data_IF_456072787865
#
_entry.id   IF_456072787865
#
_cell.length_a   1.000
_cell.length_b   1.000
_cell.length_c   1.000
_cell.angle_alpha   90.00
_cell.angle_beta   90.00
_cell.angle_gamma   90.00
#
_symmetry.space_group_name_H-M   'P 1'
#
loop_
_entity.id
_entity.type
_entity.pdbx_description
1 polymer ?
#
# COMPACT_ATOMS: atom_id res chain seq x y z
N UNK A 1 40.13 -6.52 -7.24
CA UNK A 1 39.71 -7.88 -6.58
C UNK A 1 37.81 -7.95 -6.55
N UNK A 2 37.42 -8.97 -7.46
CA UNK A 2 36.46 -9.13 -7.99
C UNK A 2 35.49 -9.25 -6.39
N UNK A 3 34.62 -8.57 -5.84
CA UNK A 3 33.82 -8.89 -4.76
C UNK A 3 32.95 -9.99 -4.94
N UNK A 4 32.69 -10.54 -4.06
CA UNK A 4 31.62 -11.98 -4.16
C UNK A 4 30.31 -11.30 -4.88
N UNK A 5 29.76 -11.85 -5.34
CA UNK A 5 28.23 -11.37 -5.58
C UNK A 5 27.59 -11.48 -4.28
N UNK A 6 27.55 -12.22 -3.20
CA UNK A 6 27.04 -11.90 -2.05
C UNK A 6 27.95 -12.32 -0.90
N UNK A 7 27.53 -10.69 0.64
CA UNK A 7 28.21 -10.74 1.05
C UNK A 7 27.42 -10.30 2.57
N UNK A 8 27.54 -11.64 3.60
CA UNK A 8 27.10 -11.59 4.59
C UNK A 8 27.59 -10.31 5.44
N UNK A 9 26.31 -9.69 6.48
CA UNK A 9 26.32 -8.64 7.47
C UNK A 9 25.92 -9.21 8.80
N UNK A 10 26.16 -9.12 9.57
CA UNK A 10 25.44 -9.39 11.15
C UNK A 10 24.95 -7.80 11.13
N UNK A 11 23.65 -7.58 11.98
CA UNK A 11 23.22 -6.30 12.06
C UNK A 11 23.20 -6.82 13.62
N UNK A 12 23.45 -6.11 14.52
CA UNK A 12 23.75 -6.31 16.01
C UNK A 12 22.39 -5.91 16.49
N UNK A 13 21.93 -6.17 17.72
CA UNK A 13 21.26 -5.42 18.74
C UNK A 13 20.90 -4.34 18.92
N UNK A 14 22.12 -3.49 18.77
CA UNK A 14 22.00 -2.08 18.48
C UNK A 14 21.72 -1.33 16.97
N UNK A 15 21.99 -1.93 16.31
CA UNK A 15 22.26 -1.85 14.89
C UNK A 15 23.21 -1.96 13.97
N UNK A 16 24.27 -1.86 14.50
CA UNK A 16 25.41 -1.89 13.90
C UNK A 16 25.77 -3.15 13.21
N UNK A 17 26.59 -2.29 11.61
CA UNK A 17 26.98 -4.49 10.95
C UNK A 17 28.10 -4.42 11.39
N UNK A 18 28.53 -6.01 10.94
CA UNK A 18 29.24 -6.27 11.29
C UNK A 18 29.73 -7.54 10.21
N UNK A 19 31.14 -7.49 9.74
CA UNK A 19 31.29 -8.21 8.92
C UNK A 19 31.99 -9.98 9.12
N UNK A 20 32.12 -10.61 8.40
CA UNK A 20 32.45 -12.45 8.62
C UNK A 20 33.68 -12.18 10.14
N UNK A 21 34.34 -11.43 10.69
CA UNK A 21 35.12 -11.17 11.26
C UNK A 21 35.23 -10.60 12.73
N UNK A 22 33.90 -9.73 12.71
CA UNK A 22 32.86 -9.13 13.79
C UNK A 22 33.61 -7.77 13.91
N UNK A 23 34.33 -7.20 12.50
CA UNK A 23 34.42 -6.03 12.11
C UNK A 23 33.62 -5.29 11.88
N UNK A 24 33.56 -3.48 12.06
CA UNK A 24 32.60 -2.60 11.49
C UNK A 24 32.89 -2.50 9.98
N UNK A 25 32.25 -2.90 8.98
CA UNK A 25 32.33 -3.01 7.69
C UNK A 25 32.44 -1.67 6.76
N UNK A 26 33.41 -1.49 6.11
CA UNK A 26 33.51 -0.28 4.77
C UNK A 26 32.27 -1.04 4.06
N UNK A 27 30.93 -0.21 3.94
CA UNK A 27 29.96 -0.29 3.17
C UNK A 27 30.53 0.35 1.64
N UNK A 28 30.94 -0.23 0.71
CA UNK A 28 31.06 0.09 -1.12
C UNK A 28 30.28 -0.37 -2.02
N UNK A 29 29.69 0.83 -2.73
CA UNK A 29 29.44 0.92 -3.74
C UNK A 29 29.71 -0.08 -4.96
N UNK A 30 28.92 -1.07 -5.78
CA UNK A 30 29.08 -1.60 -6.72
C UNK A 30 28.09 -2.88 -7.10
N UNK A 31 28.19 -3.40 -7.92
CA UNK A 31 27.59 -4.70 -8.40
C UNK A 31 26.92 -5.91 -7.51
N UNK A 32 27.68 -6.10 -6.63
CA UNK A 32 26.99 -6.81 -5.48
C UNK A 32 26.07 -6.96 -4.52
N UNK A 33 25.66 -7.63 -3.86
CA UNK A 33 24.99 -7.49 -2.82
C UNK A 33 25.47 -7.71 -1.03
N UNK A 34 24.62 -7.08 -0.89
CA UNK A 34 25.03 -7.21 0.78
C UNK A 34 23.98 -8.12 1.94
N UNK A 35 23.58 -8.85 2.18
CA UNK A 35 22.71 -9.78 3.28
C UNK A 35 22.81 -9.48 4.43
N UNK A 36 21.87 -8.98 5.37
CA UNK A 36 21.75 -8.38 6.47
C UNK A 36 20.99 -9.11 7.42
N UNK A 37 21.53 -10.04 7.94
CA UNK A 37 21.15 -11.05 9.09
C UNK A 37 21.29 -10.75 10.17
N UNK A 38 20.74 -11.17 11.23
CA UNK A 38 20.70 -11.64 12.76
C UNK A 38 21.93 -12.20 13.31
N UNK A 39 22.13 -12.33 14.63
CA UNK A 39 23.10 -13.88 15.32
C UNK A 39 22.47 -14.85 15.05
N UNK A 40 21.30 -15.03 15.07
CA UNK A 40 20.41 -16.60 14.68
C UNK A 40 19.70 -16.51 13.86
N UNK A 41 20.09 -15.71 12.39
CA UNK A 41 19.76 -16.45 11.48
C UNK A 41 20.76 -17.02 10.55
N UNK A 42 20.19 -18.34 10.07
CA UNK A 42 20.68 -19.16 9.07
C UNK A 42 20.22 -19.50 7.79
N UNK A 43 20.99 -18.66 6.61
CA UNK A 43 20.67 -18.66 5.16
C UNK A 43 20.29 -20.13 5.09
N UNK A 44 20.12 -19.90 3.74
CA UNK A 44 20.18 -21.99 2.70
C UNK A 44 20.91 -21.45 1.95
N UNK A 45 22.00 -23.05 1.47
CA UNK A 45 22.67 -23.01 0.41
C UNK A 45 22.43 -22.15 -0.67
N UNK A 46 21.24 -22.03 -1.17
CA UNK A 46 20.97 -21.81 -2.06
C UNK A 46 20.20 -20.37 -2.18
N UNK A 47 20.92 -19.82 -0.71
CA UNK A 47 20.22 -17.72 -1.10
C UNK A 47 20.87 -17.06 -2.42
N UNK A 48 22.14 -17.29 -2.18
CA UNK A 48 23.15 -16.62 -3.65
C UNK A 48 22.53 -17.02 -4.88
N UNK A 49 22.23 -18.05 -4.92
CA UNK A 49 22.21 -18.71 -6.35
C UNK A 49 20.54 -18.42 -6.82
N UNK A 50 19.50 -18.52 -5.73
CA UNK A 50 18.30 -17.61 -6.05
C UNK A 50 18.46 -16.29 -6.20
N UNK A 51 18.98 -14.87 -5.42
CA UNK A 51 18.99 -13.81 -5.25
C UNK A 51 19.36 -13.24 -6.74
N UNK A 52 20.46 -14.11 -7.14
CA UNK A 52 21.61 -13.64 -8.62
C UNK A 52 20.50 -14.01 -9.40
N UNK A 53 19.19 -14.86 -9.37
CA UNK A 53 18.78 -15.20 -10.45
C UNK A 53 17.48 -14.18 -10.42
N UNK A 54 16.60 -13.87 -9.21
CA UNK A 54 15.78 -12.74 -9.14
C UNK A 54 16.13 -11.47 -9.23
N UNK A 55 17.42 -11.19 -9.29
CA UNK A 55 17.95 -9.81 -9.37
C UNK A 55 18.23 -9.91 -11.01
N UNK A 56 18.88 -11.01 -11.53
CA UNK A 56 19.33 -10.67 -13.19
C UNK A 56 17.44 -10.50 -13.90
N UNK A 57 16.31 -11.08 -12.99
CA UNK A 57 14.86 -11.02 -13.42
C UNK A 57 14.26 -9.81 -13.50
N UNK A 58 15.02 -9.31 -12.42
CA UNK A 58 13.99 -8.12 -12.03
C UNK A 58 15.28 -6.63 -11.55
N UNK A 59 15.76 -6.38 -12.04
CA UNK A 59 17.06 -5.39 -11.86
C UNK A 59 16.68 -4.04 -11.40
N UNK A 60 15.63 -3.37 -11.51
CA UNK A 60 14.74 -2.37 -11.13
C UNK A 60 14.61 -2.71 -9.47
N UNK A 61 14.78 -3.71 -8.90
CA UNK A 61 14.27 -3.96 -7.44
C UNK A 61 16.10 -3.99 -6.50
N UNK A 62 15.80 -2.57 -5.91
CA UNK A 62 16.78 -2.84 -4.83
C UNK A 62 17.46 -3.21 -3.25
N UNK A 63 16.51 -3.95 -3.17
CA UNK A 63 16.04 -4.63 -2.26
C UNK A 63 15.35 -5.81 -2.09
N UNK A 64 15.57 -6.91 -1.66
CA UNK A 64 14.86 -8.13 -1.62
C UNK A 64 14.72 -8.70 -0.26
N UNK A 65 13.56 -8.84 -0.04
CA UNK A 65 13.49 -9.81 1.23
C UNK A 65 12.43 -11.08 1.23
N UNK A 66 12.97 -12.27 2.33
CA UNK A 66 12.45 -13.49 1.79
C UNK A 66 11.51 -13.96 2.88
N UNK A 67 11.19 -15.26 2.13
CA UNK A 67 10.14 -16.11 3.35
C UNK A 67 11.12 -16.67 4.42
N UNK A 68 10.88 -17.44 5.26
CA UNK A 68 11.73 -18.03 6.16
C UNK A 68 10.61 -19.05 7.49
N UNK A 69 11.75 -20.09 7.66
CA UNK A 69 10.81 -20.89 9.07
C UNK A 69 11.58 -20.17 10.41
N UNK A 70 10.54 -20.73 11.13
CA UNK A 70 11.56 -20.72 12.65
C UNK A 70 11.69 -22.09 13.21
N UNK A 71 13.16 -21.88 13.58
CA UNK A 71 13.74 -23.33 14.28
C UNK A 71 12.86 -24.14 14.89
N UNK A 72 11.96 -23.88 15.89
CA UNK A 72 10.69 -24.26 16.84
C UNK A 72 9.34 -24.26 15.75
N UNK A 73 9.14 -23.82 14.97
CA UNK A 73 8.25 -23.76 14.19
C UNK A 73 7.85 -24.83 13.23
N UNK A 74 6.87 -25.46 13.50
CA UNK A 74 6.05 -26.38 12.19
C UNK A 74 5.64 -25.94 11.56
N UNK A 75 5.74 -24.49 11.01
CA UNK A 75 5.13 -23.87 9.71
C UNK A 75 5.34 -22.85 9.52
N UNK A 76 5.86 -22.93 8.03
CA UNK A 76 6.76 -21.63 7.57
C UNK A 76 5.80 -20.26 7.41
N UNK A 77 6.82 -19.50 7.27
CA UNK A 77 6.41 -17.73 8.04
C UNK A 77 6.32 -17.15 6.55
N UNK A 78 5.50 -17.21 5.60
CA UNK A 78 5.18 -16.98 4.69
C UNK A 78 5.04 -15.29 5.05
N UNK A 79 5.51 -14.35 3.99
CA UNK A 79 5.40 -13.21 3.86
C UNK A 79 4.71 -12.82 2.93
N UNK A 80 3.56 -11.28 2.72
CA UNK A 80 3.08 -11.21 2.16
C UNK A 80 3.97 -10.08 0.89
N UNK A 81 3.45 -9.77 -0.38
CA UNK A 81 4.29 -8.89 -0.82
C UNK A 81 3.96 -7.49 -0.67
N UNK A 82 4.98 -7.06 -1.18
CA UNK A 82 5.74 -5.40 -0.19
C UNK A 82 4.20 -4.75 -0.19
N UNK A 83 3.65 -4.21 1.18
CA UNK A 83 3.36 -3.36 1.21
C UNK A 83 3.14 -2.78 2.45
N UNK A 84 3.62 -1.05 1.93
CA UNK A 84 4.03 0.46 2.54
C UNK A 84 2.95 0.09 4.16
N UNK A 85 1.73 -0.41 3.72
CA UNK A 85 0.57 0.35 4.69
C UNK A 85 0.92 -0.63 6.12
N UNK A 86 1.20 -1.70 5.31
CA UNK A 86 1.52 -2.94 6.84
C UNK A 86 2.71 -3.02 7.23
N UNK A 87 3.74 -2.36 6.56
CA UNK A 87 5.24 -2.10 6.84
C UNK A 87 4.83 -1.12 8.11
N UNK A 88 4.34 0.08 8.12
CA UNK A 88 3.76 1.34 8.33
C UNK A 88 3.42 0.73 10.33
N UNK A 89 2.26 -0.18 9.72
CA UNK A 89 1.82 -0.91 10.99
C UNK A 89 2.44 -1.99 11.69
N UNK A 90 3.20 -2.67 11.35
CA UNK A 90 4.19 -2.88 11.75
C UNK A 90 5.71 -3.86 10.66
N UNK A 91 6.73 -3.76 12.15
CA UNK A 91 7.92 -4.42 10.78
C UNK A 91 7.63 -6.16 9.90
N UNK A 92 6.97 -6.31 9.23
CA UNK A 92 6.58 -7.48 8.92
C UNK A 92 7.89 -8.05 8.29
N UNK A 93 8.63 -7.28 7.71
CA UNK A 93 9.98 -7.88 6.85
C UNK A 93 11.01 -8.03 7.47
N UNK A 94 11.50 -6.89 8.58
CA UNK A 94 12.60 -7.10 9.40
C UNK A 94 14.00 -8.20 8.81
N UNK A 95 14.78 -8.96 8.83
CA UNK A 95 15.89 -9.70 8.92
C UNK A 95 15.74 -11.01 8.60
N UNK A 96 16.23 -11.42 7.54
CA UNK A 96 17.10 -11.09 6.98
C UNK A 96 16.60 -10.54 5.73
N UNK A 97 17.36 -9.44 5.06
CA UNK A 97 16.94 -8.79 3.97
C UNK A 97 18.24 -8.80 2.65
N UNK A 98 18.22 -8.90 1.54
CA UNK A 98 19.61 -8.53 0.52
C UNK A 98 19.22 -7.16 -0.02
N UNK A 99 20.68 -6.20 0.02
CA UNK A 99 20.47 -4.87 -0.33
C UNK A 99 21.27 -4.69 -1.29
N UNK A 100 21.17 -4.36 -2.93
CA UNK A 100 21.91 -4.03 -3.79
C UNK A 100 23.37 -2.89 -3.03
N UNK A 101 24.16 -3.32 -3.38
CA UNK A 101 25.35 -2.57 -2.84
C UNK A 101 25.31 -1.11 -2.72
N UNK A 102 24.89 -0.57 -3.67
CA UNK A 102 24.30 1.36 -4.36
C UNK A 102 23.47 1.57 -3.35
N UNK A 103 22.57 0.84 -2.99
CA UNK A 103 21.08 1.29 -2.12
C UNK A 103 21.63 1.07 -0.83
N UNK A 104 22.81 0.35 -0.06
CA UNK A 104 23.07 0.31 1.12
C UNK A 104 24.21 1.49 1.35
N UNK A 105 25.14 1.71 0.17
CA UNK A 105 25.99 2.61 0.40
C UNK A 105 25.42 4.31 0.43
N UNK A 106 24.14 4.06 0.13
CA UNK A 106 23.43 5.59 -0.10
C UNK A 106 22.90 5.65 1.20
N UNK A 107 21.96 4.45 1.38
CA UNK A 107 21.13 4.71 2.65
C UNK A 107 21.51 4.63 4.16
N UNK A 108 22.90 3.88 4.51
CA UNK A 108 23.06 3.00 5.39
C UNK A 108 23.57 4.60 6.46
N UNK A 109 23.99 5.34 5.94
CA UNK A 109 24.68 6.64 7.21
C UNK A 109 23.28 7.03 8.05
N UNK A 110 22.12 7.27 6.96
CA UNK A 110 21.39 8.19 7.78
C UNK A 110 20.35 6.84 8.36
N UNK A 111 20.15 5.74 7.85
CA UNK A 111 19.92 4.24 8.52
C UNK A 111 20.29 3.84 9.99
N UNK A 112 21.51 4.52 9.79
CA UNK A 112 22.15 3.50 11.21
C UNK A 112 22.26 4.40 12.45
N UNK A 113 21.61 5.86 12.31
CA UNK A 113 21.10 6.60 13.17
C UNK A 113 20.16 6.01 14.19
N UNK A 114 19.19 5.19 14.04
CA UNK A 114 18.21 4.48 14.08
C UNK A 114 18.47 3.97 15.18
N UNK A 115 19.59 3.09 15.43
CA UNK A 115 19.90 1.62 16.25
C UNK A 115 19.56 0.99 16.13
N UNK A 116 18.87 0.46 17.04
CA UNK A 116 17.89 -0.75 16.88
C UNK A 116 16.86 -1.14 15.72
N UNK A 117 16.61 -0.17 15.65
CA UNK A 117 15.42 0.26 14.23
C UNK A 117 16.08 -0.03 12.78
N UNK A 118 17.44 -0.01 12.73
CA UNK A 118 18.23 -0.21 11.55
C UNK A 118 17.16 -0.42 10.52
N UNK A 119 17.35 -1.80 10.37
CA UNK A 119 16.64 -2.51 8.93
C UNK A 119 15.44 -1.95 8.92
N UNK A 120 14.26 -1.65 9.78
CA UNK A 120 13.13 -0.84 9.67
C UNK A 120 13.29 0.71 8.71
N UNK A 121 14.44 1.33 9.24
CA UNK A 121 14.68 2.46 8.87
C UNK A 121 15.10 2.60 7.72
N UNK A 122 15.81 1.54 6.89
CA UNK A 122 16.71 1.40 6.20
C UNK A 122 15.45 1.26 4.74
N UNK A 123 14.44 0.15 5.08
CA UNK A 123 13.09 0.19 4.08
C UNK A 123 12.23 1.07 4.09
N UNK A 124 12.17 2.08 4.92
CA UNK A 124 11.54 3.42 4.69
C UNK A 124 12.05 3.80 3.87
N UNK A 125 13.51 4.60 4.59
CA UNK A 125 14.51 5.29 3.68
C UNK A 125 14.55 4.70 2.04
N UNK A 126 14.16 3.33 2.05
CA UNK A 126 14.56 3.02 0.27
C UNK A 126 12.79 3.41 -0.05
N UNK A 127 11.98 3.36 0.39
CA UNK A 127 10.34 3.51 -0.34
C UNK A 127 10.98 5.40 -0.28
N UNK A 128 10.85 6.50 0.70
CA UNK A 128 10.97 7.64 0.48
C UNK A 128 12.30 8.20 -0.94
N UNK A 129 13.31 7.65 -0.97
CA UNK A 129 13.96 7.45 -2.23
C UNK A 129 13.70 6.93 -4.01
N UNK A 130 12.46 5.95 -3.19
CA UNK A 130 12.14 5.42 -4.68
C UNK A 130 12.68 4.13 -5.00
N UNK A 131 12.95 3.43 -4.47
CA UNK A 131 13.86 2.16 -4.68
C UNK A 131 13.27 0.89 -4.02
N UNK A 132 13.02 0.63 -4.80
CA UNK A 132 11.71 -0.22 -5.51
C UNK A 132 12.07 -2.20 -4.31
N UNK A 133 10.93 -2.80 -3.35
CA UNK A 133 11.42 -3.76 -2.58
C UNK A 133 10.50 -4.68 -3.17
N UNK A 134 11.38 -5.65 -3.59
CA UNK A 134 10.75 -6.95 -3.60
C UNK A 134 10.34 -8.47 -2.37
N UNK A 135 10.05 -9.30 -2.53
CA UNK A 135 9.62 -10.47 -2.04
C UNK A 135 10.33 -11.31 -3.38
N UNK A 136 11.32 -12.44 -2.62
CA UNK A 136 11.35 -14.16 -2.80
C UNK A 136 10.54 -14.71 -2.25
N UNK A 137 9.23 -15.49 -2.75
CA UNK A 137 8.96 -16.27 -2.34
C UNK A 137 9.19 -17.53 -2.07
N UNK A 138 10.50 -17.31 -1.56
CA UNK A 138 11.13 -18.73 -0.72
C UNK A 138 11.50 -19.32 0.28
N UNK A 139 11.78 -19.90 0.97
CA UNK A 139 12.56 -20.44 2.13
C UNK A 139 13.25 -20.22 2.12
N UNK A 140 14.05 -19.16 2.03
CA UNK A 140 16.18 -18.80 2.33
C UNK A 140 16.48 -18.68 3.53
N UNK A 141 15.79 -18.84 4.45
CA UNK A 141 16.49 -18.77 5.98
C UNK A 141 15.72 -19.29 6.91
N UNK A 142 16.28 -19.54 8.39
CA UNK A 142 16.17 -20.39 9.27
C UNK A 142 16.49 -19.46 10.23
N UNK A 143 15.37 -18.95 11.20
CA UNK A 143 14.97 -18.16 12.19
C UNK A 143 15.20 -18.94 13.57
N UNK A 144 15.84 -18.08 15.06
CA UNK A 144 15.19 -18.59 16.13
C UNK A 144 13.89 -17.73 16.49
N UNK A 145 13.75 -16.79 16.42
CA UNK A 145 12.74 -15.65 17.26
C UNK A 145 12.09 -15.26 16.08
N UNK A 146 10.68 -15.21 16.86
CA UNK A 146 9.28 -14.68 15.74
C UNK A 146 9.58 -13.00 16.26
N UNK A 147 8.85 -12.10 15.63
CA UNK A 147 8.26 -10.92 15.60
C UNK A 147 7.97 -10.30 17.02
N UNK A 148 8.23 -9.27 17.30
CA UNK A 148 9.02 -7.92 16.97
C UNK A 148 10.11 -8.38 16.78
N UNK A 149 10.87 -7.53 15.49
CA UNK A 149 12.55 -7.26 15.24
C UNK A 149 12.44 -6.09 16.67
N UNK A 150 12.07 -4.96 16.57
CA UNK A 150 12.21 -3.61 16.35
C UNK A 150 11.42 -3.28 17.84
N UNK A 151 11.72 -2.54 18.73
CA UNK A 151 10.49 -2.30 19.94
C UNK A 151 9.51 -1.23 19.71
N UNK A 152 8.58 -1.15 19.77
CA UNK A 152 7.70 -0.18 19.27
C UNK A 152 7.90 1.49 18.99
N UNK A 153 8.59 1.42 20.16
CA UNK A 153 8.98 3.02 20.28
C UNK A 153 10.12 3.74 19.55
N UNK A 154 10.93 2.29 19.42
CA UNK A 154 11.70 3.21 17.88
C UNK A 154 11.39 3.05 16.91
N UNK A 155 10.01 2.15 16.49
CA UNK A 155 9.55 2.31 14.76
C UNK A 155 8.73 3.52 14.95
N UNK A 156 8.29 4.04 16.33
CA UNK A 156 7.30 5.15 16.48
C UNK A 156 8.58 6.49 15.77
N UNK A 157 9.63 6.26 16.44
CA UNK A 157 10.74 7.25 16.36
C UNK A 157 11.23 7.16 14.82
N UNK A 158 11.18 6.36 13.79
CA UNK A 158 12.15 6.47 12.45
C UNK A 158 10.60 7.09 11.60
N UNK A 159 9.49 6.70 11.96
CA UNK A 159 8.41 7.06 11.40
C UNK A 159 8.06 8.45 11.38
N UNK A 160 8.30 8.79 12.68
CA UNK A 160 8.07 10.55 13.01
C UNK A 160 9.69 11.32 11.88
N UNK A 161 10.41 10.64 12.09
CA UNK A 161 11.50 11.09 11.32
C UNK A 161 11.50 10.71 9.84
N UNK A 162 10.84 10.00 9.11
CA UNK A 162 10.54 9.42 7.77
C UNK A 162 9.80 10.30 7.66
N UNK A 163 8.55 10.93 7.97
CA UNK A 163 6.97 11.91 7.83
C UNK A 163 8.07 13.28 7.82
N UNK A 164 9.34 13.60 8.48
CA UNK A 164 9.74 14.66 8.37
C UNK A 164 8.49 15.90 9.17
N UNK A 165 8.26 17.53 8.15
CA UNK A 165 7.46 18.02 8.86
C UNK A 165 6.22 17.59 8.32
N UNK A 166 5.66 16.54 7.22
CA UNK A 166 4.16 16.26 7.99
C UNK A 166 4.19 15.46 9.08
N UNK A 167 4.84 15.23 9.53
CA UNK A 167 4.51 14.48 11.24
C UNK A 167 3.36 15.36 11.98
N UNK A 168 3.33 16.13 11.56
CA UNK A 168 2.70 17.15 12.99
C UNK A 168 0.85 17.32 11.84
N UNK A 169 1.08 16.67 11.06
CA UNK A 169 -0.55 16.01 10.34
C UNK A 169 -0.81 14.62 10.23
N UNK A 170 -0.22 14.03 11.49
CA UNK A 170 -0.43 12.26 11.69
C UNK A 170 -0.40 11.90 13.22
N UNK A 171 -1.07 10.97 13.31
CA UNK A 171 -1.23 11.07 15.39
C UNK A 171 -0.27 9.37 14.96
N UNK A 172 0.51 8.89 15.47
CA UNK A 172 0.91 7.60 15.65
C UNK A 172 0.34 6.83 17.05
N UNK A 173 -0.34 6.42 16.86
CA UNK A 173 -1.53 5.23 17.91
C UNK A 173 -1.06 3.85 17.95
N UNK A 174 -1.13 3.64 19.36
CA UNK A 174 -0.65 1.79 19.18
C UNK A 174 -2.27 1.07 18.44
N UNK A 175 -2.03 -0.20 17.18
CA UNK A 175 -3.02 -0.80 16.61
C UNK A 175 -3.51 -1.76 17.61
N UNK A 176 -4.31 -2.75 17.31
CA UNK A 176 -5.30 -3.33 18.05
C UNK A 176 -4.63 -4.74 18.54
N UNK A 177 -3.41 -5.15 17.51
CA UNK A 177 -2.26 -5.99 17.90
C UNK A 177 -1.72 -5.24 18.85
N UNK A 178 -0.77 -5.43 19.72
CA UNK A 178 0.24 -4.51 21.16
C UNK A 178 1.93 -4.45 19.79
N UNK A 179 1.49 -5.36 19.47
CA UNK A 179 3.05 -4.92 18.18
C UNK A 179 2.85 -3.98 17.62
N UNK A 180 1.59 -4.12 16.86
CA UNK A 180 0.53 -2.92 15.47
C UNK A 180 0.52 -1.42 16.48
N UNK A 181 1.40 -0.49 15.20
CA UNK A 181 0.87 0.75 14.99
C UNK A 181 -0.46 1.18 13.85
N UNK A 182 -0.79 2.25 14.20
CA UNK A 182 -2.05 3.31 13.25
C UNK A 182 -1.32 4.85 13.45
N UNK A 183 -1.30 4.82 12.43
CA UNK A 183 -0.80 6.05 11.59
C UNK A 183 -2.33 6.61 11.34
N UNK A 184 -2.67 8.03 12.03
CA UNK A 184 -4.36 8.49 11.71
C UNK A 184 -3.47 9.95 11.59
N UNK A 185 -4.11 10.05 10.25
CA UNK A 185 -4.31 11.86 9.57
C UNK A 185 -4.60 12.60 11.06
N UNK A 186 -4.30 13.65 11.30
CA UNK A 186 -5.28 14.49 12.42
C UNK A 186 -5.39 15.55 11.79
N UNK A 187 -5.42 16.09 10.79
CA UNK A 187 -6.58 17.25 9.66
C UNK A 187 -7.97 16.66 9.98
N UNK A 188 -8.48 17.98 10.00
CA UNK A 188 -9.96 17.91 9.64
C UNK A 188 -10.28 17.30 8.51
N UNK A 189 -11.66 15.85 8.75
CA UNK A 189 -11.61 15.27 7.15
C UNK A 189 -12.19 15.93 6.05
N UNK A 190 -11.61 15.78 5.01
CA UNK A 190 -11.57 16.58 3.42
C UNK A 190 -12.86 16.69 3.32
N UNK A 191 -13.39 18.06 2.47
CA UNK A 191 -14.20 17.69 1.59
C UNK A 191 -14.65 16.26 0.61
N UNK A 192 -15.27 15.58 0.64
CA UNK A 192 -15.47 14.24 -0.28
C UNK A 192 -17.09 14.21 -0.79
N UNK A 193 -16.68 14.02 -2.08
CA UNK A 193 -17.62 13.54 -3.02
C UNK A 193 -18.12 12.22 -3.52
N UNK A 194 -19.22 11.54 -3.42
CA UNK A 194 -19.23 10.00 -3.56
C UNK A 194 -20.33 10.09 -4.87
N UNK A 195 -20.10 9.57 -5.83
CA UNK A 195 -20.98 9.55 -7.25
C UNK A 195 -21.31 8.09 -7.01
N UNK A 196 -22.73 7.65 -7.12
CA UNK A 196 -23.21 6.57 -7.00
C UNK A 196 -24.23 6.07 -8.20
N UNK A 197 -23.54 5.56 -9.18
CA UNK A 197 -24.26 5.37 -10.20
C UNK A 197 -25.80 4.17 -9.82
N UNK A 198 -26.76 4.64 -10.36
CA UNK A 198 -28.20 3.29 -9.56
C UNK A 198 -28.92 2.55 -11.17
N UNK A 199 -29.00 1.84 -10.96
CA UNK A 199 -30.16 1.38 -11.55
C UNK A 199 -31.66 0.96 -11.10
N UNK A 200 -32.94 1.66 -11.21
CA UNK A 200 -33.88 1.45 -10.15
C UNK A 200 -34.73 1.01 -11.23
N UNK A 201 -34.64 0.84 -13.21
CA UNK A 201 -35.66 1.01 -13.61
C UNK A 201 -36.03 -0.90 -13.73
N UNK A 202 -36.99 -1.30 -13.44
CA UNK A 202 -37.33 -2.82 -14.12
C UNK A 202 -36.56 -3.05 -14.94
N UNK A 203 -35.89 -4.59 -15.16
CA UNK A 203 -35.70 -5.26 -16.46
C UNK A 203 -37.67 -5.53 -17.01
N UNK A 204 -37.77 -5.40 -18.29
CA UNK A 204 -38.89 -6.09 -18.50
C UNK A 204 -39.31 -7.48 -18.75
N UNK A 205 -40.14 -8.41 -17.82
CA UNK A 205 -40.27 -9.49 -17.56
C UNK A 205 -40.14 -10.35 -16.56
N UNK A 206 -39.95 -9.27 -15.42
CA UNK A 206 -39.78 -9.95 -13.52
C UNK A 206 -40.81 -9.21 -13.02
N UNK A 207 -42.04 -10.27 -13.28
CA UNK A 207 -43.17 -9.77 -12.30
C UNK A 207 -42.57 -10.67 -10.85
N UNK A 208 -41.92 -10.95 -10.22
CA UNK A 208 -41.90 -11.51 -8.54
C UNK A 208 -41.20 -10.90 -7.47
N UNK A 209 -40.79 -9.45 -8.39
CA UNK A 209 -40.52 -8.48 -7.25
C UNK A 209 -41.10 -7.99 -6.41
N UNK A 210 -42.13 -8.44 -5.23
CA UNK A 210 -42.65 -7.46 -4.14
C UNK A 210 -42.00 -6.40 -3.63
N UNK A 211 -42.58 -5.06 -3.46
CA UNK A 211 -42.01 -3.79 -3.55
C UNK A 211 -40.96 -4.10 -2.28
N UNK A 212 -39.55 -3.98 -2.49
CA UNK A 212 -38.51 -3.89 -2.21
C UNK A 212 -37.83 -2.40 -2.35
N UNK A 213 -37.20 -2.07 -1.15
CA UNK A 213 -36.84 -0.73 -1.04
C UNK A 213 -35.93 -0.49 -1.94
N UNK A 214 -35.71 0.46 -2.47
CA UNK A 214 -34.73 0.45 -3.62
C UNK A 214 -33.03 0.48 -2.99
N UNK A 215 -32.01 -0.25 -3.05
CA UNK A 215 -30.78 -0.16 -2.81
C UNK A 215 -30.20 1.27 -2.40
N UNK A 216 -30.73 1.88 -3.58
CA UNK A 216 -29.73 2.96 -2.87
C UNK A 216 -29.76 3.68 -1.50
N UNK A 217 -31.81 3.45 -1.26
CA UNK A 217 -31.96 4.09 0.01
C UNK A 217 -31.26 3.36 1.15
N UNK A 218 -30.82 2.31 1.26
CA UNK A 218 -30.29 1.46 2.17
C UNK A 218 -28.52 2.13 2.14
N UNK A 219 -27.74 2.44 1.18
CA UNK A 219 -26.79 2.48 0.96
C UNK A 219 -26.57 4.12 1.76
N UNK A 220 -27.54 4.86 1.24
CA UNK A 220 -27.59 6.28 1.95
C UNK A 220 -27.70 6.47 3.39
N UNK A 221 -28.69 5.27 3.74
CA UNK A 221 -28.63 5.20 4.96
C UNK A 221 -27.78 4.87 6.06
N UNK A 222 -27.44 4.23 5.40
CA UNK A 222 -25.59 3.70 6.03
C UNK A 222 -24.45 4.60 5.59
N UNK A 223 -24.48 5.51 4.80
CA UNK A 223 -23.66 6.48 4.40
C UNK A 223 -24.02 7.44 5.68
N UNK A 224 -25.38 8.00 6.01
CA UNK A 224 -25.43 8.99 7.33
C UNK A 224 -25.50 8.47 8.61
N UNK A 225 -24.86 6.91 8.49
CA UNK A 225 -24.23 6.32 9.93
C UNK A 225 -22.91 6.55 9.80
N UNK A 226 -22.13 7.05 9.05
CA UNK A 226 -20.51 6.84 8.83
C UNK A 226 -20.26 8.04 10.00
N UNK A 227 -19.00 7.90 10.57
CA UNK A 227 -18.44 8.24 11.42
C UNK A 227 -17.22 9.79 10.45
N UNK A 228 -18.00 10.47 9.89
CA UNK A 228 -17.48 11.41 8.61
C UNK A 228 -18.46 12.60 9.30
N UNK A 229 -17.96 13.89 8.91
CA UNK A 229 -18.18 15.35 9.26
C UNK A 229 -19.06 15.51 8.01
N UNK A 230 -20.68 15.53 8.36
CA UNK A 230 -21.64 14.64 7.25
C UNK A 230 -22.08 15.98 6.40
N UNK A 231 -21.76 17.42 6.88
CA UNK A 231 -20.91 18.82 6.42
C UNK A 231 -20.52 19.00 5.26
N UNK A 232 -19.16 18.01 5.16
CA UNK A 232 -17.85 18.28 4.60
C UNK A 232 -18.44 16.85 3.25
N UNK A 233 -19.22 15.72 3.28
CA UNK A 233 -19.61 15.05 2.33
C UNK A 233 -21.04 15.65 1.27
N UNK A 234 -20.74 15.52 -0.30
CA UNK A 234 -21.87 15.36 -1.10
C UNK A 234 -22.13 14.27 -1.72
N UNK A 235 -23.26 13.76 -1.88
CA UNK A 235 -23.54 12.76 -2.94
C UNK A 235 -24.26 13.02 -4.15
N UNK A 236 -23.49 12.81 -5.42
CA UNK A 236 -24.03 12.48 -6.44
C UNK A 236 -24.56 11.25 -6.72
N UNK A 237 -26.09 11.09 -7.30
CA UNK A 237 -26.81 9.85 -7.80
C UNK A 237 -27.35 9.93 -8.84
N UNK A 238 -26.42 9.34 -9.56
CA UNK A 238 -27.06 8.78 -11.10
C UNK A 238 -28.30 8.11 -11.11
N UNK A 239 -29.29 8.81 -11.60
CA UNK A 239 -30.48 7.56 -11.55
C UNK A 239 -30.95 7.41 -12.37
N UNK A 240 -31.74 6.17 -13.26
CA UNK A 240 -31.92 5.76 -14.34
C UNK A 240 -33.48 6.18 -14.40
N UNK A 241 -34.01 6.56 -13.61
CA UNK A 241 -35.53 6.57 -13.29
C UNK A 241 -35.71 8.09 -13.59
N UNK A 242 -36.82 9.18 -13.88
CA UNK A 242 -36.78 9.80 -13.91
C UNK A 242 -37.62 10.32 -11.80
N UNK A 243 -38.28 9.73 -11.77
CA UNK A 243 -38.90 9.27 -10.30
C UNK A 243 -37.87 9.33 -9.05
N UNK A 244 -37.28 10.06 -7.94
CA UNK A 244 -36.36 10.30 -7.24
C UNK A 244 -37.26 10.16 -5.87
N UNK A 245 -38.56 10.31 -5.79
CA UNK A 245 -39.08 10.50 -4.44
C UNK A 245 -38.75 9.19 -3.22
N UNK A 246 -38.64 8.02 -3.65
CA UNK A 246 -38.29 7.49 -2.39
C UNK A 246 -36.21 7.55 -1.54
N UNK A 247 -35.83 8.65 -2.12
CA UNK A 247 -35.06 8.91 -1.38
C UNK A 247 -33.97 10.18 -1.72
N UNK A 248 -34.81 11.16 -2.71
CA UNK A 248 -34.21 12.49 -3.16
C UNK A 248 -34.85 13.46 -2.14
N UNK A 249 -36.17 13.44 -1.47
CA UNK A 249 -36.46 14.54 -0.73
C UNK A 249 -36.56 13.96 0.87
N UNK A 250 -35.62 13.16 1.06
CA UNK A 250 -35.52 13.02 2.49
C UNK A 250 -34.38 13.37 3.00
N UNK A 251 -34.63 14.29 4.35
CA UNK A 251 -33.63 14.95 4.94
C UNK A 251 -32.17 14.34 5.38
N UNK A 252 -31.12 14.30 4.21
CA UNK A 252 -29.96 13.66 4.98
C UNK A 252 -29.02 14.64 5.54
N UNK A 253 -28.18 13.89 6.20
CA UNK A 253 -27.18 14.52 7.00
C UNK A 253 -26.28 15.44 6.01
N UNK A 254 -25.99 14.70 4.83
CA UNK A 254 -25.36 15.18 3.53
C UNK A 254 -25.92 16.10 2.61
N UNK A 255 -24.91 16.50 1.69
CA UNK A 255 -25.88 17.66 0.46
C UNK A 255 -25.86 16.41 -1.01
N UNK A 256 -27.04 15.79 -0.88
CA UNK A 256 -27.39 15.34 -2.06
C UNK A 256 -27.92 15.95 -3.79
N UNK A 257 -27.39 15.55 -4.36
CA UNK A 257 -27.85 15.86 -5.38
C UNK A 257 -27.97 14.56 -6.79
N UNK A 258 -29.64 15.07 -6.93
CA UNK A 258 -29.91 13.86 -8.12
C UNK A 258 -29.67 13.86 -9.68
N UNK A 259 -28.85 13.07 -10.34
CA UNK A 259 -28.80 13.44 -11.90
C UNK A 259 -29.89 12.66 -12.28
N UNK A 260 -30.54 12.74 -13.28
CA UNK A 260 -31.36 11.41 -14.02
C UNK A 260 -30.64 11.15 -15.38
N UNK A 261 -30.65 9.83 -15.39
CA UNK A 261 -29.14 9.32 -16.37
C UNK A 261 -30.03 8.47 -17.08
N UNK A 262 -30.91 8.73 -18.09
CA UNK A 262 -32.08 7.81 -18.76
C UNK A 262 -31.23 6.74 -19.31
N UNK A 263 -32.03 5.56 -19.36
CA UNK A 263 -31.05 4.30 -20.07
C UNK A 263 -31.22 4.49 -21.87
N UNK A 264 -30.20 5.05 -22.07
CA UNK A 264 -29.61 5.47 -23.56
C UNK A 264 -28.15 5.31 -23.44
N UNK A 265 -27.73 4.45 -24.71
CA UNK A 265 -26.51 4.01 -25.55
C UNK A 265 -24.93 4.04 -24.06
N UNK A 266 -24.41 3.15 -23.86
CA UNK A 266 -23.10 3.11 -23.67
C UNK A 266 -22.17 4.65 -23.79
N UNK A 267 -22.02 5.52 -22.67
CA UNK A 267 -21.36 6.48 -22.69
C UNK A 267 -20.49 5.84 -21.41
N UNK A 268 -19.09 5.62 -21.91
CA UNK A 268 -17.96 5.57 -21.34
C UNK A 268 -17.47 6.94 -20.48
N UNK A 269 -17.72 6.66 -18.84
CA UNK A 269 -17.09 8.19 -18.21
C UNK A 269 -15.87 8.06 -18.41
N UNK A 270 -15.33 9.37 -19.45
CA UNK A 270 -14.23 10.08 -19.57
C UNK A 270 -14.40 10.68 -18.37
N UNK A 271 -13.36 10.54 -17.23
CA UNK A 271 -12.83 11.45 -15.79
C UNK A 271 -12.66 13.16 -16.42
N UNK A 272 -13.52 13.67 -16.84
CA UNK A 272 -13.50 15.46 -17.07
C UNK A 272 -12.41 15.66 -15.65
N UNK A 273 -11.08 16.44 -16.51
CA UNK A 273 -10.14 16.97 -15.87
C UNK A 273 -11.30 18.24 -15.52
N UNK A 274 -11.35 19.03 -14.42
CA UNK A 274 -11.39 20.50 -14.32
C UNK A 274 -11.01 21.33 -15.19
N UNK A 275 -12.04 22.71 -15.79
CA UNK A 275 -11.03 23.56 -16.94
C UNK A 275 -11.34 23.28 -18.72
N UNK A 276 -11.95 23.45 -19.38
CA UNK A 276 -11.95 24.14 -20.81
C UNK A 276 -13.46 24.41 -20.97
N UNK A 277 -13.69 25.27 -21.97
CA UNK A 277 -15.11 25.52 -22.34
C UNK A 277 -15.56 24.92 -23.69
N UNK A 278 -16.41 24.44 -23.62
CA UNK A 278 -16.69 23.53 -24.70
C UNK A 278 -17.14 24.06 -25.90
N UNK A 279 -16.07 23.59 -27.28
CA UNK A 279 -16.41 23.59 -28.32
C UNK A 279 -17.70 23.09 -28.94
N UNK A 280 -18.62 23.67 -29.40
CA UNK A 280 -19.64 22.62 -29.72
C UNK A 280 -19.37 22.03 -31.25
N UNK A 281 -19.88 20.62 -31.31
CA UNK A 281 -20.14 19.71 -32.20
C UNK A 281 -21.21 19.26 -32.76
N UNK A 282 -21.72 19.76 -33.98
CA UNK A 282 -22.65 19.49 -33.95
C UNK A 282 -22.76 17.68 -35.18
N UNK A 283 -23.87 17.22 -35.16
CA UNK A 283 -23.99 16.03 -35.25
C UNK A 283 -23.68 15.78 -36.86
N UNK A 284 -22.58 14.90 -37.05
CA UNK A 284 -22.02 14.64 -38.84
C UNK A 284 -23.27 13.57 -38.91
N UNK A 285 -23.86 13.62 -40.40
CA UNK A 285 -24.80 13.39 -41.57
C UNK A 285 -24.49 11.53 -41.39
N UNK A 286 -25.28 10.86 -40.76
CA UNK A 286 -25.22 9.02 -41.46
C UNK A 286 -25.31 9.08 -43.09
N UNK A 287 -24.42 8.29 -43.68
CA UNK A 287 -24.30 7.77 -44.70
C UNK A 287 -25.61 6.93 -45.43
N UNK A 288 -26.47 7.10 -46.07
CA UNK A 288 -27.10 6.37 -46.69
C UNK A 288 -26.72 5.70 -48.35
N UNK A 289 -26.08 4.76 -48.45
CA UNK A 289 -26.26 3.92 -49.37
C UNK A 289 -26.26 2.36 -48.52
N UNK A 290 -26.43 1.21 -49.02
CA UNK A 290 -27.65 0.63 -50.00
C UNK A 290 -28.71 0.08 -49.52
N UNK A 291 -30.10 -0.55 -50.25
CA UNK A 291 -30.08 -1.07 -51.05
C UNK A 291 -30.91 -1.20 -52.17
N UNK A 292 -30.89 -1.55 -53.69
CA UNK A 292 -32.30 -2.10 -54.83
C UNK A 292 -32.95 -1.14 -54.90
#
# INVERSE_FOLDING_TARGET
>A
MSHPFLVPLTVTATGKLRGEKGRTPQIQSGTHWYVLSDAGTELSAEFEAVLQREAASRPDIGIFYVDHRFRSGEVPDLRPEFDLTMLLAYDYIGLPIAVHANVLAKLHADAILHGPAFSYALLLQAVRAGIPIGRIAQLLATREKRYPQVPREDRQRVIKDWLGQDHVRFELKPGIPSYALQLRRIEELPPVTLCIPTRQGRTPGDDSAKESRPFITGLLETIARLDYPMDRLRVIVGDDLADGSAYADKPWPFELTRVVTPPSARRTVQLCKEDEPALAIEPDRADRADER
#
